data_IF_737039342123
#
_entry.id   IF_737039342123
#
_cell.length_a   1.000
_cell.length_b   1.000
_cell.length_c   1.000
_cell.angle_alpha   90.00
_cell.angle_beta   90.00
_cell.angle_gamma   90.00
#
_symmetry.space_group_name_H-M   'P 1'
#
loop_
_entity.id
_entity.type
_entity.pdbx_description
1 polymer ?
#
# COMPACT_ATOMS: atom_id res chain seq x y z
N UNK A 1 -13.05 -6.26 4.73
CA UNK A 1 -12.42 -5.84 3.50
C UNK A 1 -10.99 -6.65 3.47
N UNK A 2 -10.68 -7.59 2.83
CA UNK A 2 -9.50 -7.78 2.44
C UNK A 2 -8.58 -7.68 1.39
N UNK A 3 -7.08 -7.35 1.63
CA UNK A 3 -6.41 -6.55 0.59
C UNK A 3 -5.06 -7.44 0.50
N UNK A 4 -4.69 -7.95 -0.98
CA UNK A 4 -3.46 -8.76 -0.72
C UNK A 4 -2.55 -8.03 -1.98
N UNK A 5 -1.41 -7.18 -1.34
CA UNK A 5 -0.78 -6.72 -2.48
C UNK A 5 0.60 -6.99 -2.51
N UNK A 6 1.18 -7.32 -3.92
CA UNK A 6 2.61 -7.93 -4.14
C UNK A 6 2.88 -7.26 -5.03
N UNK A 7 4.74 -6.35 -4.49
CA UNK A 7 5.29 -5.61 -5.25
C UNK A 7 6.68 -6.11 -5.57
N UNK A 8 7.08 -6.59 -7.01
CA UNK A 8 8.28 -6.80 -7.59
C UNK A 8 9.00 -6.03 -8.11
N UNK A 9 9.99 -5.32 -7.97
CA UNK A 9 10.15 -4.03 -8.00
C UNK A 9 11.90 -4.26 -8.47
N UNK A 10 12.63 -4.08 -9.42
CA UNK A 10 13.88 -3.60 -10.01
C UNK A 10 14.54 -2.41 -10.06
N UNK A 11 15.56 -1.67 -9.19
CA UNK A 11 16.23 -0.50 -9.39
C UNK A 11 17.44 -0.59 -10.22
N UNK A 12 17.37 -0.02 -11.55
CA UNK A 12 18.40 -0.10 -11.87
C UNK A 12 19.75 0.74 -12.00
N UNK A 13 21.24 0.50 -12.78
CA UNK A 13 22.24 1.28 -12.37
C UNK A 13 21.68 2.95 -12.81
N UNK A 14 21.02 3.08 -14.04
CA UNK A 14 20.39 4.00 -14.27
C UNK A 14 19.32 4.67 -13.81
N UNK A 15 19.31 4.61 -12.52
CA UNK A 15 18.07 5.55 -11.47
C UNK A 15 16.55 5.13 -11.72
N UNK A 16 16.56 4.34 -12.98
CA UNK A 16 15.19 3.68 -13.33
C UNK A 16 14.62 2.94 -12.12
N UNK A 17 13.36 2.81 -11.73
CA UNK A 17 12.70 1.70 -11.19
C UNK A 17 11.71 1.13 -12.06
N UNK A 18 11.79 -0.34 -11.95
CA UNK A 18 11.00 -1.17 -12.93
C UNK A 18 10.12 -2.20 -12.09
N UNK A 19 9.12 -2.49 -11.77
CA UNK A 19 7.93 -2.47 -11.30
C UNK A 19 6.95 -3.71 -11.55
N UNK A 20 6.41 -4.98 -10.80
CA UNK A 20 5.22 -5.74 -11.52
C UNK A 20 4.15 -5.82 -10.29
N UNK A 21 3.12 -4.92 -9.98
CA UNK A 21 1.97 -5.15 -8.87
C UNK A 21 1.26 -6.19 -9.06
N UNK A 22 0.28 -7.11 -7.97
CA UNK A 22 -0.73 -7.54 -7.97
C UNK A 22 -1.14 -6.91 -6.91
N UNK A 23 -2.36 -6.48 -7.15
CA UNK A 23 -3.50 -6.16 -5.59
C UNK A 23 -4.68 -6.52 -5.81
N UNK A 24 -5.10 -7.77 -5.15
CA UNK A 24 -6.10 -8.27 -4.31
C UNK A 24 -7.32 -8.24 -4.07
N UNK A 25 -8.21 -7.34 -3.99
CA UNK A 25 -9.19 -6.83 -3.76
C UNK A 25 -10.58 -7.95 -3.40
N UNK A 26 -11.09 -8.20 -2.01
CA UNK A 26 -12.37 -8.73 -1.72
C UNK A 26 -13.24 -7.87 -0.86
N UNK A 27 -14.30 -7.95 -1.16
CA UNK A 27 -15.04 -6.81 -0.14
C UNK A 27 -15.77 -5.88 -0.68
N UNK A 28 -16.03 -4.86 0.01
CA UNK A 28 -17.08 -3.68 -0.46
C UNK A 28 -15.58 -2.81 -1.19
N UNK A 29 -14.29 -2.84 -0.64
CA UNK A 29 -13.85 -2.20 -1.65
C UNK A 29 -13.69 -2.70 -2.71
N UNK A 30 -13.58 -4.17 -3.51
CA UNK A 30 -13.27 -5.41 -4.51
C UNK A 30 -14.45 -4.33 -5.36
N UNK A 31 -16.04 -4.39 -4.94
CA UNK A 31 -17.24 -3.94 -5.10
C UNK A 31 -16.45 -2.34 -5.90
N UNK A 32 -16.88 -1.59 -5.23
CA UNK A 32 -16.57 0.11 -5.98
C UNK A 32 -14.90 0.09 -6.74
N UNK A 33 -14.08 -0.48 -6.21
CA UNK A 33 -13.18 -0.24 -7.73
C UNK A 33 -13.53 -1.10 -8.87
N UNK A 34 -13.96 -2.03 -8.79
CA UNK A 34 -14.62 -2.89 -10.11
C UNK A 34 -15.45 -2.49 -10.82
N UNK A 35 -16.64 -1.61 -9.77
CA UNK A 35 -17.55 -0.74 -11.24
C UNK A 35 -17.25 0.76 -11.55
N UNK A 36 -15.96 1.38 -10.46
CA UNK A 36 -15.35 2.36 -11.11
C UNK A 36 -14.50 1.84 -12.25
N UNK A 37 -14.07 0.83 -12.43
CA UNK A 37 -12.84 -0.03 -13.45
C UNK A 37 -13.87 -0.24 -14.96
N UNK A 38 -15.05 -0.91 -14.22
CA UNK A 38 -16.40 -1.12 -15.12
C UNK A 38 -16.72 0.22 -15.99
N UNK A 39 -16.88 1.54 -15.29
CA UNK A 39 -17.12 2.44 -16.00
C UNK A 39 -16.54 3.37 -16.78
N UNK A 40 -15.12 2.96 -16.85
CA UNK A 40 -13.45 2.98 -17.73
C UNK A 40 -13.35 2.74 -18.62
N UNK A 41 -13.78 3.42 -19.94
CA UNK A 41 -13.07 2.86 -21.05
C UNK A 41 -11.35 2.31 -21.07
N UNK A 42 -11.01 1.36 -22.00
CA UNK A 42 -10.12 0.43 -21.49
C UNK A 42 -8.26 1.39 -22.23
N UNK A 43 -8.49 2.28 -22.36
CA UNK A 43 -7.31 3.22 -22.43
C UNK A 43 -7.51 4.12 -21.15
N UNK A 44 -8.30 4.17 -19.81
CA UNK A 44 -8.43 5.11 -18.66
C UNK A 44 -7.99 4.30 -17.80
N UNK A 45 -8.25 3.07 -18.08
CA UNK A 45 -8.14 2.28 -16.77
C UNK A 45 -6.24 1.67 -16.17
N UNK A 46 -5.35 2.25 -17.00
CA UNK A 46 -3.94 2.38 -16.87
C UNK A 46 -3.71 3.35 -15.43
N UNK A 47 -4.12 4.44 -15.86
CA UNK A 47 -4.56 5.73 -15.30
C UNK A 47 -5.08 5.61 -13.67
N UNK A 48 -5.98 5.11 -13.60
CA UNK A 48 -6.66 4.56 -12.12
C UNK A 48 -5.43 4.03 -11.84
N UNK A 49 -4.68 2.67 -11.89
CA UNK A 49 -3.78 2.06 -11.19
C UNK A 49 -2.56 2.65 -11.52
N UNK A 50 -2.25 3.71 -11.98
CA UNK A 50 -0.96 4.50 -11.91
C UNK A 50 -1.32 5.52 -10.38
N UNK A 51 -2.80 5.91 -10.76
CA UNK A 51 -3.18 6.73 -9.32
C UNK A 51 -3.05 6.16 -7.71
N UNK A 52 -3.62 4.56 -7.60
CA UNK A 52 -3.18 3.69 -6.73
C UNK A 52 -1.66 3.18 -6.22
N UNK A 53 -0.51 3.26 -6.99
CA UNK A 53 0.57 3.23 -7.32
C UNK A 53 1.29 4.53 -6.85
N UNK A 54 0.67 5.78 -7.16
CA UNK A 54 1.51 6.80 -6.32
C UNK A 54 1.88 6.81 -4.82
N UNK A 55 1.16 6.59 -3.99
CA UNK A 55 1.38 6.18 -2.55
C UNK A 55 2.70 5.14 -2.35
N UNK A 56 2.95 4.38 -3.11
CA UNK A 56 3.76 3.16 -2.95
C UNK A 56 5.18 3.20 -4.07
N UNK A 57 4.99 3.91 -5.14
CA UNK A 57 6.27 3.83 -5.87
C UNK A 57 6.26 4.84 -6.64
N UNK A 58 5.59 6.14 -5.81
CA UNK A 58 5.77 7.23 -6.43
C UNK A 58 5.32 7.35 -8.32
N UNK A 59 5.48 8.20 -9.12
CA UNK A 59 4.39 8.46 -10.62
C UNK A 59 5.27 7.65 -11.21
N UNK A 60 4.30 6.56 -11.18
CA UNK A 60 4.65 5.73 -12.35
C UNK A 60 4.04 5.39 -13.70
N UNK A 61 4.49 5.48 -14.57
CA UNK A 61 3.91 5.25 -16.26
C UNK A 61 3.67 3.44 -15.98
N UNK A 62 2.28 3.49 -16.24
CA UNK A 62 1.66 1.82 -16.70
C UNK A 62 2.22 1.47 -17.85
N UNK A 63 2.86 0.22 -18.12
CA UNK A 63 3.34 -0.40 -19.46
C UNK A 63 2.20 -1.20 -19.98
N UNK A 64 1.47 -1.91 -19.41
CA UNK A 64 0.76 -3.43 -19.16
C UNK A 64 0.03 -3.11 -17.93
N UNK A 65 -1.65 -3.87 -18.25
CA UNK A 65 -2.21 -3.82 -17.14
C UNK A 65 -3.22 -5.21 -17.70
N UNK A 66 -3.20 -5.91 -16.93
CA UNK A 66 -4.04 -7.12 -17.32
C UNK A 66 -5.50 -6.36 -16.66
N UNK A 67 -6.46 -6.68 -17.50
CA UNK A 67 -7.98 -6.22 -17.18
C UNK A 67 -8.60 -6.80 -15.89
N UNK A 68 -9.36 -7.05 -14.85
CA UNK A 68 -9.69 -7.72 -13.72
C UNK A 68 -11.31 -8.54 -14.31
N UNK A 69 -11.81 -7.75 -15.21
CA UNK A 69 -13.63 -7.83 -15.14
C UNK A 69 -13.13 -8.82 -16.64
N UNK A 70 -12.29 -8.73 -17.64
CA UNK A 70 -12.42 -9.41 -18.59
C UNK A 70 -12.06 -11.28 -17.80
N UNK A 71 -11.21 -11.15 -17.18
CA UNK A 71 -10.52 -12.81 -16.43
C UNK A 71 -11.41 -13.31 -15.50
N UNK A 72 -11.83 -12.71 -14.77
CA UNK A 72 -12.54 -13.50 -13.69
C UNK A 72 -14.15 -12.47 -13.01
N UNK A 73 -15.01 -12.35 -13.62
CA UNK A 73 -16.08 -11.30 -13.02
C UNK A 73 -17.14 -11.53 -11.64
N UNK A 74 -16.88 -12.90 -11.28
CA UNK A 74 -17.22 -13.37 -10.06
C UNK A 74 -16.50 -13.92 -9.02
N UNK A 75 -15.07 -13.58 -8.92
CA UNK A 75 -13.83 -13.93 -8.10
C UNK A 75 -13.26 -12.39 -7.89
N UNK A 76 -12.03 -12.57 -6.67
CA UNK A 76 -11.46 -11.39 -6.10
C UNK A 76 -10.92 -10.58 -7.62
N UNK A 77 -11.72 -9.29 -7.31
CA UNK A 77 -10.74 -8.59 -8.39
C UNK A 77 -9.79 -8.24 -8.29
N UNK A 78 -8.80 -8.84 -8.42
CA UNK A 78 -7.47 -8.77 -8.70
C UNK A 78 -6.62 -7.73 -10.46
N UNK A 79 -5.86 -6.77 -9.96
CA UNK A 79 -5.69 -6.24 -10.63
C UNK A 79 -3.78 -6.71 -11.23
N UNK A 80 -3.63 -6.67 -12.50
CA UNK A 80 -2.27 -6.90 -12.86
C UNK A 80 -1.59 -5.63 -13.33
N UNK A 81 -0.46 -5.30 -13.04
CA UNK A 81 0.44 -4.43 -14.18
C UNK A 81 1.71 -4.45 -13.62
N UNK A 82 2.47 -3.76 -15.16
CA UNK A 82 4.06 -3.47 -14.83
C UNK A 82 3.84 -2.03 -15.49
N UNK A 83 5.01 -1.46 -14.86
CA UNK A 83 5.25 -0.31 -14.63
C UNK A 83 6.49 0.21 -14.49
N UNK A 84 7.20 1.40 -14.89
CA UNK A 84 8.40 2.40 -14.93
C UNK A 84 8.11 3.91 -13.94
N UNK A 85 8.96 3.91 -13.43
CA UNK A 85 9.33 5.28 -12.27
C UNK A 85 10.78 5.58 -12.63
N UNK A 86 10.44 6.98 -12.90
CA UNK A 86 12.04 7.88 -13.05
C UNK A 86 12.46 7.86 -11.17
N UNK A 87 13.21 7.25 -10.77
CA UNK A 87 13.65 7.09 -9.82
C UNK A 87 14.93 7.80 -8.92
N UNK A 88 15.67 8.02 -9.73
CA UNK A 88 17.29 8.72 -9.44
C UNK A 88 18.02 8.17 -8.44
N UNK A 89 18.93 8.53 -7.68
CA UNK A 89 19.67 8.41 -6.75
C UNK A 89 18.58 8.03 -5.35
N UNK A 90 17.48 8.40 -5.05
CA UNK A 90 16.48 8.02 -4.04
C UNK A 90 15.27 7.81 -4.20
N UNK A 91 15.22 6.75 -3.96
CA UNK A 91 13.46 6.01 -3.81
C UNK A 91 12.73 6.04 -2.55
N UNK A 92 12.01 7.16 -2.64
CA UNK A 92 10.96 7.00 -1.75
C UNK A 92 9.91 5.39 -2.28
N UNK A 93 9.69 4.83 -1.09
CA UNK A 93 8.83 3.94 -1.20
C UNK A 93 7.96 3.89 -0.29
N UNK A 94 6.53 3.19 -0.23
CA UNK A 94 5.28 2.66 0.21
C UNK A 94 4.94 1.55 0.31
N UNK A 95 4.44 0.79 1.45
CA UNK A 95 3.23 -0.23 0.89
C UNK A 95 2.03 -0.65 1.03
N UNK A 96 1.65 0.41 -0.18
CA UNK A 96 0.59 1.14 -1.22
C UNK A 96 -0.75 0.84 0.35
N UNK A 97 -0.39 1.42 1.12
CA UNK A 97 -1.33 1.99 2.34
C UNK A 97 -2.86 2.00 2.14
N UNK A 98 -3.19 1.66 3.09
CA UNK A 98 -4.88 2.00 3.40
C UNK A 98 -4.80 3.14 4.00
N UNK A 99 -3.56 3.67 4.96
CA UNK A 99 -3.32 4.80 5.27
C UNK A 99 -3.89 5.09 6.45
N UNK A 100 -4.43 4.38 7.61
CA UNK A 100 -5.25 4.44 8.87
C UNK A 100 -5.59 6.34 9.34
N UNK A 101 -4.32 6.70 9.36
CA UNK A 101 -4.47 8.01 10.00
C UNK A 101 -5.09 8.99 8.95
N UNK A 102 -4.21 8.68 7.44
CA UNK A 102 -5.48 9.61 6.47
C UNK A 102 -6.63 9.66 6.54
N UNK A 103 -6.80 8.52 6.93
CA UNK A 103 -8.59 7.88 6.72
C UNK A 103 -9.57 8.09 8.07
N UNK A 104 -8.96 8.43 8.74
CA UNK A 104 -9.87 7.98 10.56
C UNK A 104 -9.08 9.15 11.54
N UNK A 105 -7.62 9.04 11.39
CA UNK A 105 -7.47 10.46 12.24
C UNK A 105 -7.01 11.90 12.03
N UNK A 106 -7.66 11.91 11.45
CA UNK A 106 -7.48 13.97 10.60
C UNK A 106 -8.45 14.52 11.51
N UNK A 107 -8.53 14.40 12.90
CA UNK A 107 -9.29 15.55 13.93
C UNK A 107 -8.28 15.33 15.00
N UNK A 108 -7.74 16.25 15.88
CA UNK A 108 -7.25 15.96 17.16
C UNK A 108 -7.91 15.39 18.25
N UNK A 109 -9.37 15.95 18.21
CA UNK A 109 -10.33 15.34 19.27
C UNK A 109 -11.72 15.07 18.57
N UNK A 110 -12.44 14.18 19.02
CA UNK A 110 -13.86 14.27 18.59
C UNK A 110 -14.86 14.93 19.72
N UNK A 111 -15.86 15.33 19.41
CA UNK A 111 -17.31 15.20 20.46
C UNK A 111 -18.15 13.74 20.02
N UNK A 112 -18.36 13.26 18.98
CA UNK A 112 -19.20 11.92 19.01
C UNK A 112 -17.48 10.59 18.79
N UNK A 113 -18.42 9.38 18.82
CA UNK A 113 -17.72 8.50 18.08
C UNK A 113 -17.46 8.21 16.81
N UNK A 114 -16.04 7.27 16.66
CA UNK A 114 -15.54 7.60 15.32
C UNK A 114 -16.04 6.12 15.05
N UNK A 115 -16.74 5.65 13.79
CA UNK A 115 -17.13 4.70 13.33
C UNK A 115 -16.34 3.77 12.12
N UNK A 116 -15.53 2.68 12.20
CA UNK A 116 -15.22 1.94 11.49
C UNK A 116 -15.80 0.91 11.36
N UNK A 117 -16.35 1.29 10.26
CA UNK A 117 -17.62 0.26 9.43
C UNK A 117 -17.10 -1.23 8.83
N UNK A 118 -15.66 -0.89 8.46
CA UNK A 118 -15.48 -2.16 7.75
C UNK A 118 -14.05 -2.13 8.18
N UNK A 119 -13.79 -3.57 8.96
CA UNK A 119 -13.21 -4.23 9.20
C UNK A 119 -12.01 -4.52 7.90
N UNK A 120 -10.96 -4.01 7.92
CA UNK A 120 -9.76 -4.24 7.19
C UNK A 120 -8.31 -5.25 7.32
N UNK A 121 -8.45 -6.16 6.21
CA UNK A 121 -7.25 -6.98 6.72
C UNK A 121 -6.26 -6.68 5.81
N UNK A 122 -5.33 -5.91 5.82
CA UNK A 122 -4.07 -5.82 4.41
C UNK A 122 -3.07 -6.47 4.73
N UNK A 123 -2.80 -7.27 3.89
CA UNK A 123 -1.07 -7.93 3.47
C UNK A 123 -0.26 -7.31 2.71
N UNK A 124 0.90 -6.75 2.77
CA UNK A 124 1.78 -6.54 1.46
C UNK A 124 3.09 -7.31 1.46
N UNK A 125 3.62 -7.74 0.46
CA UNK A 125 4.60 -8.55 -0.36
C UNK A 125 5.58 -7.56 -1.26
N UNK A 126 6.52 -6.83 -0.30
CA UNK A 126 7.18 -5.99 -1.41
C UNK A 126 8.93 -6.57 -1.52
N UNK A 127 8.97 -7.02 -3.28
CA UNK A 127 10.43 -7.61 -3.16
C UNK A 127 11.13 -6.58 -3.85
N UNK A 128 12.57 -5.79 -3.84
CA UNK A 128 12.83 -5.04 -4.28
C UNK A 128 14.27 -5.79 -4.42
N UNK A 129 14.77 -5.98 -6.37
CA UNK A 129 16.09 -6.00 -6.32
C UNK A 129 16.67 -4.85 -6.28
N UNK A 130 18.01 -4.51 -6.21
CA UNK A 130 18.92 -3.36 -6.81
C UNK A 130 20.16 -3.59 -7.92
N UNK A 131 20.55 -3.32 -8.98
CA UNK A 131 21.73 -3.20 -9.40
C UNK A 131 22.95 -2.41 -9.03
N UNK A 132 22.93 -1.93 -7.99
CA UNK A 132 23.76 -0.84 -7.08
C UNK A 132 23.51 -1.17 -5.49
N UNK A 133 24.46 -1.17 -4.40
CA UNK A 133 24.38 -0.85 -3.23
C UNK A 133 23.07 0.11 -2.68
N UNK A 134 22.80 -0.12 -1.43
CA UNK A 134 21.84 0.93 -1.16
C UNK A 134 22.37 0.89 0.68
N UNK A 135 21.60 2.21 1.21
CA UNK A 135 21.29 2.32 2.41
C UNK A 135 20.01 2.80 2.62
N UNK A 136 19.75 2.52 3.57
CA UNK A 136 18.47 3.66 4.53
C UNK A 136 17.30 2.44 4.16
N UNK A 137 17.12 1.22 4.51
CA UNK A 137 16.25 0.38 4.23
C UNK A 137 15.54 0.20 5.60
N UNK A 138 14.47 0.23 5.87
CA UNK A 138 13.19 0.21 7.18
C UNK A 138 14.08 -0.77 7.99
N UNK A 139 13.52 -0.66 9.45
CA UNK A 139 13.70 -1.69 10.45
C UNK A 139 11.98 -2.38 10.15
N UNK A 140 12.17 -3.25 10.84
CA UNK A 140 11.10 -3.94 11.56
C UNK A 140 10.41 -3.25 12.49
N UNK A 141 9.15 -3.43 12.59
CA UNK A 141 8.24 -2.56 13.68
C UNK A 141 6.57 -3.19 14.05
N UNK A 142 6.47 -3.41 15.03
CA UNK A 142 4.91 -4.19 15.43
C UNK A 142 4.05 -2.90 16.54
N UNK A 143 3.28 -2.36 15.74
CA UNK A 143 2.28 -0.85 16.36
C UNK A 143 0.82 -1.89 16.67
N UNK A 144 0.20 -1.82 18.15
CA UNK A 144 -0.52 -2.47 18.16
C UNK A 144 -2.04 -1.09 19.22
N UNK A 145 -3.18 -0.76 19.17
CA UNK A 145 -4.16 -1.14 20.27
C UNK A 145 -4.84 -1.05 20.12
N UNK A 146 -5.60 -2.21 21.21
CA UNK A 146 -6.36 -2.82 21.20
C UNK A 146 -6.33 -3.82 20.59
N UNK A 147 -7.75 -4.10 19.80
CA UNK A 147 -7.82 -4.90 18.41
C UNK A 147 -6.72 -4.92 17.15
N UNK A 148 -6.24 -3.25 16.97
CA UNK A 148 -5.60 -3.03 15.76
C UNK A 148 -4.54 -2.92 15.56
N UNK A 149 -3.52 -3.59 15.24
CA UNK A 149 -2.58 -4.20 14.69
C UNK A 149 -1.70 -3.80 13.61
N UNK A 150 -0.37 -3.44 13.04
CA UNK A 150 0.34 -3.41 12.31
C UNK A 150 1.89 -4.06 12.67
N UNK A 151 2.11 -5.08 11.63
CA UNK A 151 3.53 -5.33 11.26
C UNK A 151 4.27 -4.87 10.15
N UNK A 152 5.69 -5.03 10.42
CA UNK A 152 6.71 -5.09 9.01
C UNK A 152 7.52 -5.88 9.67
N UNK A 153 8.19 -6.99 8.73
CA UNK A 153 8.91 -7.60 8.86
C UNK A 153 9.65 -7.25 7.76
N UNK A 154 11.43 -6.94 7.76
CA UNK A 154 12.53 -6.25 7.03
C UNK A 154 13.47 -7.52 6.86
N UNK A 155 13.94 -8.22 5.39
CA UNK A 155 14.59 -8.84 5.61
C UNK A 155 15.68 -8.43 4.12
N UNK A 156 17.05 -8.31 4.66
CA UNK A 156 17.60 -7.26 3.73
C UNK A 156 19.70 -7.64 3.94
N UNK A 157 19.85 -7.85 2.36
CA UNK A 157 20.70 -8.28 1.92
C UNK A 157 21.25 -6.74 1.12
N UNK A 158 22.83 -7.21 0.46
CA UNK A 158 23.61 -6.22 -0.01
C UNK A 158 22.71 -5.10 -1.27
N UNK A 159 21.82 -6.39 -2.00
CA UNK A 159 21.15 -5.55 -2.88
C UNK A 159 19.73 -6.04 -3.29
N UNK A 160 19.58 -6.49 -2.14
CA UNK A 160 17.82 -7.16 -2.13
C UNK A 160 16.86 -6.82 -0.91
N UNK A 161 16.01 -5.99 -0.79
CA UNK A 161 15.04 -5.97 0.28
C UNK A 161 13.49 -6.18 0.10
N UNK A 162 13.49 -7.07 1.25
CA UNK A 162 12.17 -8.11 1.27
C UNK A 162 11.61 -7.41 2.42
N UNK A 163 10.23 -6.98 2.73
CA UNK A 163 9.33 -6.68 3.40
C UNK A 163 7.96 -7.51 3.25
N UNK A 164 7.50 -7.69 4.22
CA UNK A 164 6.59 -8.38 4.56
C UNK A 164 5.35 -7.35 5.65
N UNK A 165 4.33 -7.12 5.20
CA UNK A 165 3.81 -6.73 6.44
C UNK A 165 1.69 -6.29 6.42
N UNK A 166 1.71 -6.17 7.91
CA UNK A 166 0.07 -6.77 7.69
C UNK A 166 -0.16 -6.00 8.78
N UNK A 167 -1.03 -4.94 8.14
CA UNK A 167 -1.98 -4.58 8.78
C UNK A 167 -3.66 -4.83 9.05
N UNK A 168 -3.91 -4.96 10.56
CA UNK A 168 -5.19 -5.16 11.04
C UNK A 168 -5.85 -4.21 11.14
N UNK A 169 -6.83 -3.44 10.95
CA UNK A 169 -8.37 -2.55 11.44
C UNK A 169 -9.55 -3.08 11.91
N UNK A 170 -9.74 -3.77 13.24
CA UNK A 170 -10.85 -4.02 13.50
C UNK A 170 -12.19 -3.17 13.09
N UNK A 171 -13.40 -3.47 12.81
CA UNK A 171 -13.98 -2.77 12.91
C UNK A 171 -14.70 -2.47 14.30
N UNK A 172 -15.76 -1.18 14.52
CA UNK A 172 -16.51 -0.98 16.07
C UNK A 172 -16.40 0.66 15.59
N UNK A 173 -16.72 0.66 17.07
CA UNK A 173 -16.52 2.21 17.88
C UNK A 173 -15.70 2.45 18.40
N UNK A 174 -14.74 3.81 18.02
CA UNK A 174 -13.85 4.36 19.22
C UNK A 174 -14.50 5.41 19.23
N UNK A 175 -14.33 5.49 21.10
CA UNK A 175 -15.06 6.72 21.75
C UNK A 175 -14.52 7.68 21.97
N UNK A 176 -14.73 8.77 22.04
CA UNK A 176 -14.21 10.25 22.07
C UNK A 176 -13.16 10.32 23.25
N UNK A 177 -12.59 9.61 24.09
CA UNK A 177 -11.94 9.39 25.49
C UNK A 177 -10.57 8.42 24.35
N UNK A 178 -11.33 7.63 23.69
CA UNK A 178 -10.08 6.80 23.04
C UNK A 178 -9.49 7.21 21.79
N UNK A 179 -10.06 8.27 21.09
CA UNK A 179 -9.73 8.72 20.04
C UNK A 179 -8.44 9.33 20.00
N UNK A 180 -8.07 10.57 20.43
CA UNK A 180 -6.33 10.61 20.61
C UNK A 180 -5.54 9.37 20.52
N UNK A 181 -5.73 8.53 21.49
CA UNK A 181 -4.84 7.56 21.37
C UNK A 181 -4.83 6.35 20.49
N UNK A 182 -6.16 6.39 19.44
CA UNK A 182 -6.14 5.65 18.21
C UNK A 182 -5.69 6.62 16.76
N UNK A 183 -5.68 7.84 16.98
CA UNK A 183 -5.34 8.76 15.96
C UNK A 183 -4.01 8.70 16.47
N UNK A 184 -2.91 8.56 17.58
CA UNK A 184 -1.56 8.57 17.82
C UNK A 184 -1.39 7.43 17.02
N UNK A 185 -1.82 6.19 17.32
CA UNK A 185 -1.69 5.38 16.55
C UNK A 185 -1.31 4.96 15.21
N UNK A 186 -2.53 5.15 14.66
CA UNK A 186 -2.85 5.68 13.22
C UNK A 186 -1.96 6.17 12.60
N UNK A 187 -1.78 7.19 12.79
CA UNK A 187 -0.35 8.35 12.29
C UNK A 187 1.32 7.75 12.68
N UNK A 188 1.47 6.77 13.52
CA UNK A 188 2.56 5.82 13.81
C UNK A 188 2.67 4.87 13.12
N UNK A 189 1.12 4.09 12.51
CA UNK A 189 1.79 3.63 11.43
C UNK A 189 1.28 3.95 9.60
N UNK A 190 0.65 5.08 9.60
CA UNK A 190 1.21 5.85 8.04
C UNK A 190 2.60 6.51 7.88
N UNK A 191 3.31 6.68 9.27
CA UNK A 191 4.56 7.16 9.10
C UNK A 191 5.10 5.76 8.98
N UNK A 192 5.49 4.82 9.55
CA UNK A 192 5.92 3.74 9.22
C UNK A 192 5.94 2.64 7.95
N UNK A 193 4.79 3.10 7.34
CA UNK A 193 4.33 2.49 5.50
C UNK A 193 4.94 3.27 4.92
N UNK A 194 5.98 3.82 5.08
CA UNK A 194 6.71 4.71 4.63
C UNK A 194 8.27 4.65 4.77
N UNK A 195 9.25 5.16 3.10
CA UNK A 195 10.58 4.66 4.10
C UNK A 195 11.38 5.46 2.44
N UNK A 196 13.04 5.22 2.45
CA UNK A 196 13.38 6.08 1.37
C UNK A 196 14.83 5.10 1.52
N UNK A 197 15.27 4.83 0.19
CA UNK A 197 16.38 4.11 0.13
C UNK A 197 17.23 5.27 -0.81
N UNK A 198 18.47 5.00 -0.49
CA UNK A 198 19.36 5.86 -1.51
C UNK A 198 20.57 5.06 -1.70
N UNK A 199 21.13 5.19 -3.17
CA UNK A 199 22.40 4.82 -3.75
C UNK A 199 23.69 5.01 -3.07
N UNK A 200 24.25 3.60 -3.09
CA UNK A 200 25.51 4.43 -3.35
C UNK A 200 26.53 4.55 -3.98
#
# INVERSE_FOLDING_TARGET
>A
DARRVRLDLRWHEDGRLTGASTDTLVGQEAIVVGATLAQLDAARRPRLVERLLLPAVGAAQVESFADPIEDDPDGPLTMRSRFVVQGGDQLALGLAPVSPGRSHARLADRALPLALDLPTHQTVHLVLESDRPFTGAPSDVTLTWGPHRFTRRVEVDDDRVEIHSELVVAGGLIAPEDYPAFAKWARQVDAAERFTLVAR
#
